data_IF_688051219383
#
_entry.id   IF_688051219383
#
_cell.length_a   1.000
_cell.length_b   1.000
_cell.length_c   1.000
_cell.angle_alpha   90.00
_cell.angle_beta   90.00
_cell.angle_gamma   90.00
#
_symmetry.space_group_name_H-M   'P 1'
#
loop_
_entity.id
_entity.type
_entity.pdbx_description
1 polymer ?
#
# COMPACT_ATOMS: atom_id res chain seq x y z
N UNK A 1 13.87 19.16 9.82
CA UNK A 1 12.60 18.71 8.64
C UNK A 1 12.55 17.90 7.64
N UNK A 2 12.46 16.36 7.80
CA UNK A 2 12.83 15.42 7.14
C UNK A 2 11.73 15.22 5.42
N UNK A 3 12.95 15.81 4.88
CA UNK A 3 12.81 15.37 3.47
C UNK A 3 12.84 14.16 2.96
N UNK A 4 11.29 13.65 3.03
CA UNK A 4 11.05 12.14 2.52
C UNK A 4 11.18 12.12 0.99
N UNK A 5 12.33 11.88 0.47
CA UNK A 5 12.38 11.58 -1.18
C UNK A 5 11.82 10.02 -1.33
N UNK A 6 10.65 10.33 -2.26
CA UNK A 6 10.71 9.14 -2.54
C UNK A 6 11.30 8.52 -3.59
N UNK A 7 10.82 7.30 -3.87
CA UNK A 7 12.27 6.42 -4.58
C UNK A 7 12.14 7.00 -5.59
N UNK A 8 10.81 7.28 -6.35
CA UNK A 8 10.92 8.02 -7.70
C UNK A 8 11.56 9.11 -7.89
N UNK A 9 11.97 10.15 -6.67
CA UNK A 9 12.96 11.26 -7.29
C UNK A 9 13.82 11.17 -6.99
N UNK A 10 14.79 10.14 -6.52
CA UNK A 10 16.04 9.77 -6.94
C UNK A 10 16.63 9.52 -7.88
N UNK A 11 16.04 8.99 -9.14
CA UNK A 11 16.92 9.22 -10.33
C UNK A 11 17.12 10.62 -10.88
N UNK A 12 16.19 11.28 -10.85
CA UNK A 12 16.24 13.07 -10.82
C UNK A 12 17.58 13.79 -10.14
N UNK A 13 17.50 13.18 -8.94
CA UNK A 13 18.02 14.13 -7.56
C UNK A 13 19.54 13.26 -8.37
N UNK A 14 20.04 11.68 -8.97
CA UNK A 14 21.44 11.56 -9.36
C UNK A 14 21.94 11.87 -10.55
N UNK A 15 20.54 12.39 -11.38
CA UNK A 15 21.67 13.20 -12.85
C UNK A 15 21.47 14.45 -12.59
N UNK A 16 20.93 15.11 -11.50
CA UNK A 16 21.52 16.69 -11.11
C UNK A 16 22.69 16.95 -10.34
N UNK A 17 23.22 15.69 -9.50
CA UNK A 17 24.50 15.51 -8.85
C UNK A 17 25.64 15.02 -9.90
N UNK A 18 24.94 14.16 -10.85
CA UNK A 18 26.11 13.97 -12.10
C UNK A 18 26.57 15.05 -12.75
N UNK A 19 25.47 15.95 -13.52
CA UNK A 19 25.72 17.20 -13.89
C UNK A 19 26.71 18.20 -13.04
N UNK A 20 26.43 18.09 -11.66
CA UNK A 20 27.69 18.98 -10.91
C UNK A 20 28.75 18.58 -10.96
N UNK A 21 28.97 17.41 -10.91
CA UNK A 21 30.05 16.66 -11.07
C UNK A 21 31.08 16.79 -12.13
N UNK A 22 30.49 16.69 -12.97
CA UNK A 22 30.79 17.01 -14.57
C UNK A 22 31.02 18.55 -14.64
N UNK A 23 30.74 19.42 -13.72
CA UNK A 23 31.34 20.72 -14.04
C UNK A 23 32.61 21.17 -13.54
N UNK A 24 32.86 20.31 -12.62
CA UNK A 24 34.29 20.13 -11.50
C UNK A 24 35.26 19.36 -12.60
N UNK A 25 35.00 18.53 -13.45
CA UNK A 25 35.70 17.43 -14.13
C UNK A 25 35.88 16.07 -13.07
N UNK A 26 35.03 16.00 -12.50
CA UNK A 26 34.95 14.56 -11.86
C UNK A 26 33.94 13.93 -12.52
N UNK A 27 34.58 13.27 -14.02
CA UNK A 27 33.97 11.92 -14.83
C UNK A 27 33.40 10.60 -14.28
N UNK A 28 34.17 9.91 -13.76
CA UNK A 28 33.97 8.69 -13.16
C UNK A 28 32.69 9.16 -11.96
N UNK A 29 32.56 9.74 -10.84
CA UNK A 29 31.47 9.37 -10.20
C UNK A 29 29.99 10.08 -10.53
N UNK A 30 30.24 10.79 -12.20
CA UNK A 30 29.14 11.51 -12.60
C UNK A 30 28.70 10.26 -13.45
N UNK A 31 29.51 9.37 -14.22
CA UNK A 31 29.03 8.47 -15.22
C UNK A 31 28.59 7.73 -14.22
N UNK A 32 28.87 6.85 -12.86
CA UNK A 32 28.41 6.15 -11.74
C UNK A 32 26.97 6.27 -11.56
N UNK A 33 26.99 7.66 -11.30
CA UNK A 33 25.55 8.27 -10.58
C UNK A 33 24.25 8.13 -11.91
N UNK A 34 25.13 8.25 -13.16
CA UNK A 34 23.96 8.27 -14.25
C UNK A 34 23.50 7.08 -14.34
N UNK A 35 24.73 6.01 -14.55
CA UNK A 35 24.04 4.43 -14.50
C UNK A 35 23.33 4.03 -13.59
N UNK A 36 23.33 4.55 -12.05
CA UNK A 36 22.60 4.50 -11.06
C UNK A 36 21.09 4.76 -11.24
N UNK A 37 21.04 6.33 -11.68
CA UNK A 37 19.79 6.63 -12.27
C UNK A 37 19.10 5.81 -13.13
N UNK A 38 19.77 4.95 -14.74
CA UNK A 38 19.11 4.64 -15.76
C UNK A 38 18.91 2.93 -14.82
N UNK A 39 19.62 2.65 -13.80
CA UNK A 39 19.10 1.01 -13.21
C UNK A 39 17.75 1.35 -12.56
N UNK A 40 17.77 2.78 -11.36
CA UNK A 40 16.86 2.41 -10.83
C UNK A 40 15.44 2.72 -11.84
N UNK A 41 15.76 3.67 -12.70
CA UNK A 41 14.33 4.11 -13.49
C UNK A 41 13.78 2.93 -14.00
N UNK A 42 14.71 2.26 -14.22
CA UNK A 42 14.04 0.67 -15.16
C UNK A 42 13.58 -0.62 -14.56
N UNK A 43 13.79 -0.13 -13.17
CA UNK A 43 14.01 -1.51 -12.00
C UNK A 43 12.13 -0.33 -11.82
N UNK A 44 11.82 0.77 -11.06
CA UNK A 44 11.04 1.46 -11.26
C UNK A 44 9.54 1.17 -12.49
N UNK A 45 10.25 1.38 -13.82
CA UNK A 45 9.28 1.22 -14.94
C UNK A 45 8.44 -0.51 -14.94
N UNK A 46 9.83 -1.64 -14.46
CA UNK A 46 9.44 -2.81 -14.54
C UNK A 46 8.36 -3.03 -13.20
N UNK A 47 8.48 -2.75 -11.87
CA UNK A 47 7.90 -2.87 -10.91
C UNK A 47 6.38 -2.32 -11.38
N UNK A 48 6.18 -1.04 -11.72
CA UNK A 48 5.38 -0.54 -12.13
C UNK A 48 4.10 -0.82 -13.75
N UNK A 49 4.88 -1.59 -14.36
CA UNK A 49 4.07 -2.62 -15.50
C UNK A 49 3.94 -3.95 -15.27
N UNK A 50 4.71 -4.20 -14.07
CA UNK A 50 3.92 -5.54 -13.25
C UNK A 50 2.37 -5.75 -13.30
N UNK A 51 1.62 -6.83 -13.99
CA UNK A 51 0.24 -6.86 -13.99
C UNK A 51 -0.08 -7.84 -13.21
N UNK A 52 -1.10 -7.56 -12.16
CA UNK A 52 -1.88 -8.72 -10.83
C UNK A 52 -2.83 -9.02 -11.50
N UNK A 53 -3.14 -10.20 -11.29
CA UNK A 53 -4.71 -10.69 -11.10
C UNK A 53 -5.63 -10.05 -9.96
N UNK A 54 -6.72 -9.75 -10.18
CA UNK A 54 -7.54 -8.98 -9.33
C UNK A 54 -7.66 -9.69 -7.83
N UNK A 55 -7.09 -10.77 -7.68
CA UNK A 55 -6.81 -11.28 -6.91
C UNK A 55 -5.70 -10.92 -5.65
N UNK A 56 -4.38 -11.04 -6.65
CA UNK A 56 -3.30 -10.23 -5.91
C UNK A 56 -3.10 -9.14 -5.88
N UNK A 57 -3.72 -8.50 -6.71
CA UNK A 57 -4.34 -6.61 -6.78
C UNK A 57 -4.84 -6.16 -6.15
N UNK A 58 -5.67 -7.14 -4.98
CA UNK A 58 -6.88 -7.26 -3.97
C UNK A 58 -5.57 -7.06 -2.79
N UNK A 59 -4.63 -8.05 -2.62
CA UNK A 59 -3.61 -8.23 -1.25
C UNK A 59 -2.68 -6.46 -1.44
N UNK A 60 -2.24 -6.29 -2.67
CA UNK A 60 -1.51 -5.33 -3.12
C UNK A 60 -2.20 -3.92 -2.53
N UNK A 61 -3.30 -3.56 -3.00
CA UNK A 61 -4.55 -2.59 -2.95
C UNK A 61 -5.35 -2.38 -1.82
N UNK A 62 -5.81 -3.20 -0.94
CA UNK A 62 -6.43 -2.96 0.10
C UNK A 62 -7.94 -2.98 0.06
N UNK A 63 -8.43 -3.39 -1.68
CA UNK A 63 -9.55 -3.23 -1.95
C UNK A 63 -9.92 -4.74 -2.07
N UNK A 64 -11.83 -5.19 -2.24
CA UNK A 64 -11.97 -6.08 -2.89
C UNK A 64 -11.04 -6.92 -4.38
N UNK A 65 -11.17 -7.99 -4.47
CA UNK A 65 -11.39 -8.14 -6.07
C UNK A 65 -12.29 -8.15 -6.87
N UNK A 66 -13.80 -8.03 -6.19
CA UNK A 66 -14.88 -7.28 -6.93
C UNK A 66 -15.35 -6.50 -7.08
N UNK A 67 -14.33 -5.17 -6.15
CA UNK A 67 -14.52 -3.81 -6.49
C UNK A 67 -13.64 -3.52 -7.48
N UNK A 68 -12.43 -4.19 -7.32
CA UNK A 68 -11.30 -4.03 -8.32
C UNK A 68 -11.93 -4.42 -10.00
N UNK A 69 -12.38 -5.66 -9.83
CA UNK A 69 -13.39 -5.87 -11.21
C UNK A 69 -14.11 -5.07 -11.23
N UNK A 70 -15.21 -4.54 -10.81
CA UNK A 70 -15.71 -3.62 -11.42
C UNK A 70 -15.03 -2.33 -11.65
N UNK A 71 -14.26 -1.65 -10.84
CA UNK A 71 -13.49 -0.83 -11.70
C UNK A 71 -12.65 -0.70 -12.89
N UNK A 72 -12.28 -1.73 -13.18
CA UNK A 72 -12.24 -2.02 -14.40
C UNK A 72 -13.23 -2.27 -15.66
N UNK A 73 -14.10 -3.07 -15.35
CA UNK A 73 -15.37 -3.28 -15.98
C UNK A 73 -16.02 -1.96 -16.32
N UNK A 74 -15.77 -1.16 -15.84
CA UNK A 74 -16.38 0.31 -15.62
C UNK A 74 -15.61 1.23 -16.35
N UNK A 75 -14.41 1.14 -16.74
CA UNK A 75 -13.18 1.63 -17.39
C UNK A 75 -12.32 2.67 -16.70
N UNK A 76 -13.03 2.43 -15.40
CA UNK A 76 -11.80 3.45 -14.64
C UNK A 76 -10.81 3.10 -14.45
N UNK A 77 -10.09 1.87 -14.37
CA UNK A 77 -8.95 1.36 -14.27
C UNK A 77 -9.00 0.90 -15.57
N UNK A 78 -7.65 0.81 -16.34
CA UNK A 78 -7.40 -0.34 -17.71
C UNK A 78 -7.36 -2.04 -17.36
N UNK A 79 -7.77 -2.38 -18.29
CA UNK A 79 -7.61 -4.02 -18.18
C UNK A 79 -6.36 -4.00 -18.96
N UNK A 80 -5.02 -4.78 -18.62
CA UNK A 80 -4.03 -5.19 -18.71
C UNK A 80 -3.69 -6.33 -18.86
N UNK A 81 -4.86 -7.24 -19.24
CA UNK A 81 -4.96 -8.77 -19.15
C UNK A 81 -5.65 -9.00 -20.48
N UNK A 82 -6.72 -9.85 -20.27
CA UNK A 82 -7.72 -9.97 -21.64
C UNK A 82 -9.31 -10.30 -21.37
N UNK A 83 -9.99 -9.86 -22.31
CA UNK A 83 -11.29 -9.91 -22.49
C UNK A 83 -11.91 -10.93 -21.44
N UNK A 84 -12.66 -10.97 -20.05
CA UNK A 84 -12.54 -12.57 -19.54
C UNK A 84 -11.72 -12.69 -18.49
N UNK A 85 -10.76 -12.20 -18.46
CA UNK A 85 -9.52 -12.12 -17.48
C UNK A 85 -8.78 -11.10 -17.37
N UNK A 86 -9.33 -10.23 -16.56
CA UNK A 86 -8.91 -8.89 -16.27
C UNK A 86 -7.65 -8.74 -14.96
N UNK A 87 -6.22 -7.72 -15.21
CA UNK A 87 -5.54 -7.84 -14.42
C UNK A 87 -5.28 -6.01 -14.65
N UNK A 88 -4.69 -5.92 -13.65
CA UNK A 88 -4.27 -4.77 -13.24
C UNK A 88 -2.88 -4.15 -13.45
N UNK A 89 -2.33 -3.75 -13.96
CA UNK A 89 -0.66 -2.90 -13.83
C UNK A 89 -0.25 -2.30 -12.26
N UNK A 90 0.37 -2.57 -11.72
CA UNK A 90 0.96 -2.00 -10.52
C UNK A 90 0.62 0.12 -10.30
N UNK A 91 0.65 0.12 -11.52
CA UNK A 91 0.76 1.60 -11.36
C UNK A 91 -0.72 2.16 -11.90
N UNK A 92 -1.48 1.28 -11.98
CA UNK A 92 -2.71 1.36 -12.10
C UNK A 92 -3.64 1.03 -10.72
N UNK A 93 -2.66 0.88 -9.60
CA UNK A 93 -3.67 -0.09 -8.50
C UNK A 93 -4.05 1.24 -7.69
N UNK A 94 -5.14 1.35 -7.09
CA UNK A 94 -5.83 1.91 -6.74
C UNK A 94 -5.05 2.20 -5.09
N UNK A 95 -4.37 2.71 -4.21
CA UNK A 95 -3.93 2.57 -3.12
C UNK A 95 -5.15 3.67 -1.99
N UNK A 96 -5.58 2.53 -1.15
CA UNK A 96 -5.95 3.09 -0.10
C UNK A 96 -5.28 3.84 0.60
N UNK A 97 -5.29 5.18 0.90
CA UNK A 97 -5.04 5.89 1.62
C UNK A 97 -4.67 4.93 3.31
N UNK A 98 -3.54 4.45 3.15
CA UNK A 98 -3.26 3.58 4.78
C UNK A 98 -3.56 5.13 6.15
N UNK A 99 -4.40 5.28 6.45
CA UNK A 99 -4.81 5.79 7.71
C UNK A 99 -4.01 4.49 8.67
N UNK A 100 -3.29 5.34 9.34
CA UNK A 100 -2.28 4.29 10.11
C UNK A 100 -3.72 3.70 11.11
N UNK A 101 -3.80 2.42 11.17
CA UNK A 101 -4.56 2.30 12.16
C UNK A 101 -4.50 2.47 13.52
N UNK A 102 -4.88 3.54 14.22
CA UNK A 102 -4.11 3.70 15.32
C UNK A 102 -4.47 2.75 16.28
N UNK A 103 -3.38 2.16 16.98
CA UNK A 103 -3.19 0.86 17.21
C UNK A 103 -4.97 1.13 17.92
N UNK A 104 -5.82 0.17 18.10
CA UNK A 104 -6.87 -0.38 19.36
C UNK A 104 -6.66 -0.72 19.82
N UNK A 105 -6.47 0.10 20.73
CA UNK A 105 -5.83 -0.40 22.09
C UNK A 105 -6.94 -0.90 22.87
N UNK A 106 -6.63 -1.92 22.93
CA UNK A 106 -7.27 -3.42 22.76
C UNK A 106 -8.92 -3.12 23.20
N UNK A 107 -9.67 -2.82 22.67
CA UNK A 107 -11.25 -2.57 23.23
C UNK A 107 -11.38 -3.74 24.29
N UNK A 108 -11.47 -3.07 25.83
CA UNK A 108 -11.36 -4.04 27.02
C UNK A 108 -12.50 -4.69 26.46
N UNK A 109 -12.54 -6.35 26.41
CA UNK A 109 -13.92 -7.03 26.25
C UNK A 109 -15.15 -6.77 26.73
N UNK A 110 -16.07 -6.28 25.73
CA UNK A 110 -17.24 -5.65 26.53
C UNK A 110 -17.98 -6.50 27.28
N UNK A 111 -17.78 -6.14 28.50
CA UNK A 111 -18.44 -6.94 29.67
C UNK A 111 -19.72 -7.27 29.54
N UNK A 112 -19.95 -8.60 29.16
CA UNK A 112 -21.12 -9.15 29.02
C UNK A 112 -22.15 -8.79 29.62
N UNK A 113 -22.94 -7.79 29.32
CA UNK A 113 -24.41 -7.44 30.01
C UNK A 113 -25.16 -8.48 30.87
N UNK A 114 -25.28 -8.88 31.86
CA UNK A 114 -25.53 -9.48 32.68
C UNK A 114 -26.90 -9.13 33.00
N UNK A 115 -27.84 -9.59 32.20
CA UNK A 115 -29.57 -9.35 32.48
C UNK A 115 -29.68 -9.20 34.46
N UNK A 116 -30.16 -7.56 34.29
CA UNK A 116 -30.76 -8.20 35.74
C UNK A 116 -31.10 -9.25 36.34
N UNK A 117 -32.07 -10.14 35.72
CA UNK A 117 -32.45 -11.60 36.02
C UNK A 117 -31.29 -12.36 36.45
N UNK A 118 -30.24 -12.45 36.30
CA UNK A 118 -29.29 -13.54 36.40
C UNK A 118 -28.32 -13.11 37.81
N UNK A 119 -28.82 -11.12 37.97
CA UNK A 119 -28.60 -10.63 39.60
C UNK A 119 -29.49 -10.80 40.51
N UNK A 120 -30.30 -10.98 39.69
CA UNK A 120 -31.45 -11.52 41.07
C UNK A 120 -31.60 -12.84 41.66
N UNK A 121 -31.46 -13.73 40.45
CA UNK A 121 -31.11 -15.28 40.61
C UNK A 121 -30.13 -15.58 41.37
N UNK A 122 -28.88 -14.57 41.43
CA UNK A 122 -27.76 -14.86 42.39
C UNK A 122 -27.64 -14.75 43.57
N UNK A 123 -28.46 -13.63 44.14
CA UNK A 123 -28.94 -13.00 45.36
C UNK A 123 -29.68 -14.30 46.46
N UNK A 124 -30.78 -14.46 45.89
CA UNK A 124 -31.41 -15.75 46.00
C UNK A 124 -31.23 -17.08 46.73
N UNK A 125 -30.47 -17.47 45.69
CA UNK A 125 -29.37 -18.58 45.63
C UNK A 125 -28.64 -18.81 46.95
N UNK A 126 -27.86 -17.58 47.19
CA UNK A 126 -27.30 -17.39 48.36
C UNK A 126 -27.53 -17.04 49.57
N UNK A 127 -29.37 -17.31 49.71
CA UNK A 127 -29.53 -16.35 51.13
C UNK A 127 -30.44 -17.21 51.48
N UNK A 128 -30.78 -18.28 51.66
CA UNK A 128 -31.33 -19.48 52.37
C UNK A 128 -30.67 -20.07 53.54
N UNK A 129 -30.36 -19.89 54.66
CA UNK A 129 -30.31 -20.55 55.84
C UNK A 129 -30.78 -19.73 56.87
#
# INVERSE_FOLDING_TARGET
MSDRRSVEALPGTWRRRAKALRRYGSEPPAVTLERCAAELEDTIVERDEATYSLVEASRESGYSADHLGRLVRDGKIPNAGRPGAPRIARRDLPRKAHVPAEPRLAEEPRRRDVSNAQIVQSIIERGIE
#
